data_IF_194276158041
#
_entry.id   IF_194276158041
#
_cell.length_a   1.000
_cell.length_b   1.000
_cell.length_c   1.000
_cell.angle_alpha   90.00
_cell.angle_beta   90.00
_cell.angle_gamma   90.00
#
_symmetry.space_group_name_H-M   'P 1'
#
loop_
_entity.id
_entity.type
_entity.pdbx_description
1 polymer ?
#
# COMPACT_ATOMS: atom_id res chain seq x y z
N UNK A 1 -20.70 22.36 18.41
CA UNK A 1 -19.32 23.26 18.61
C UNK A 1 -18.23 22.16 18.37
N UNK A 2 -17.53 22.43 16.81
CA UNK A 2 -16.23 21.59 16.07
C UNK A 2 -15.54 22.27 17.89
N UNK A 3 -14.22 21.46 18.03
CA UNK A 3 -13.26 21.30 19.34
C UNK A 3 -12.12 21.44 18.28
N UNK A 4 -11.34 22.31 18.27
CA UNK A 4 -10.32 22.78 17.04
C UNK A 4 -9.12 22.29 17.75
N UNK A 5 -9.10 20.72 17.81
CA UNK A 5 -8.20 20.00 18.68
C UNK A 5 -6.67 20.38 17.66
N UNK A 6 -5.75 21.08 18.32
CA UNK A 6 -4.83 21.31 17.83
C UNK A 6 -4.13 20.22 18.48
N UNK A 7 -3.03 18.99 17.78
CA UNK A 7 -1.96 18.24 18.29
C UNK A 7 -1.09 18.28 17.42
N UNK A 8 0.07 18.67 18.93
CA UNK A 8 1.67 19.15 18.35
C UNK A 8 2.64 18.05 18.67
N UNK A 9 2.28 16.94 17.23
CA UNK A 9 3.95 16.10 17.14
C UNK A 9 5.07 17.06 17.21
N UNK A 10 5.98 16.47 18.15
CA UNK A 10 7.26 17.10 17.99
C UNK A 10 7.75 16.15 16.93
N UNK A 11 7.90 17.19 15.74
CA UNK A 11 9.30 16.46 15.01
C UNK A 11 10.49 15.60 15.27
N UNK A 12 11.13 16.17 16.22
CA UNK A 12 12.58 15.56 17.08
C UNK A 12 11.92 14.26 17.36
N UNK A 13 10.60 13.98 18.15
CA UNK A 13 10.09 12.73 18.36
C UNK A 13 10.29 11.13 17.59
N UNK A 14 9.44 11.75 16.10
CA UNK A 14 9.00 11.50 15.48
C UNK A 14 10.36 10.90 14.58
N UNK A 15 11.18 11.34 14.42
CA UNK A 15 12.02 11.76 13.97
C UNK A 15 13.29 10.41 14.32
N UNK A 16 13.29 10.59 15.97
CA UNK A 16 14.01 9.78 16.08
C UNK A 16 13.26 8.53 16.36
N UNK A 17 12.29 8.09 16.60
CA UNK A 17 11.76 6.79 16.22
C UNK A 17 11.99 6.11 14.85
N UNK A 18 11.61 7.08 14.09
CA UNK A 18 11.93 6.42 12.54
C UNK A 18 13.14 6.11 12.03
N UNK A 19 14.36 6.86 12.16
CA UNK A 19 15.26 6.61 12.29
C UNK A 19 16.26 5.72 12.94
N UNK A 20 15.48 5.22 14.14
CA UNK A 20 15.96 4.20 15.13
C UNK A 20 15.61 2.18 14.57
N UNK A 21 16.40 1.48 15.23
CA UNK A 21 15.26 0.46 15.44
C UNK A 21 13.70 0.26 15.66
N UNK A 22 12.79 -0.38 14.91
CA UNK A 22 13.13 -1.24 14.20
C UNK A 22 13.21 -0.88 12.41
N UNK A 23 12.88 0.47 12.20
CA UNK A 23 12.91 1.32 11.28
C UNK A 23 13.90 1.89 10.22
N UNK A 24 14.68 2.20 10.80
CA UNK A 24 16.17 2.67 10.36
C UNK A 24 15.88 3.61 8.95
N UNK A 25 14.71 4.33 9.13
CA UNK A 25 14.90 5.28 8.10
C UNK A 25 15.95 6.74 7.92
N UNK A 26 16.49 6.77 6.47
CA UNK A 26 17.31 7.91 6.34
C UNK A 26 16.53 9.40 6.84
N UNK A 27 17.31 10.66 6.80
CA UNK A 27 16.85 11.70 7.16
C UNK A 27 15.85 12.15 5.69
N UNK A 28 16.22 11.76 4.74
CA UNK A 28 15.32 12.21 3.35
C UNK A 28 13.98 11.18 3.69
N UNK A 29 14.05 10.27 3.67
CA UNK A 29 12.60 8.90 4.21
C UNK A 29 11.74 9.79 5.47
N UNK A 30 12.56 10.36 6.12
CA UNK A 30 11.59 10.88 7.42
C UNK A 30 10.80 12.01 7.25
N UNK A 31 11.71 12.90 6.25
CA UNK A 31 11.00 14.17 6.19
C UNK A 31 10.06 13.99 4.77
N UNK A 32 10.04 13.41 4.00
CA UNK A 32 9.33 12.80 3.17
C UNK A 32 7.97 12.23 3.40
N UNK A 33 8.14 10.93 4.72
CA UNK A 33 7.08 10.32 5.32
C UNK A 33 6.01 11.06 6.17
N UNK A 34 6.71 12.13 6.87
CA UNK A 34 6.69 13.15 7.62
C UNK A 34 5.16 14.04 6.86
N UNK A 35 6.06 14.83 5.81
CA UNK A 35 5.34 15.32 4.99
C UNK A 35 3.75 14.89 4.08
N UNK A 36 3.90 13.67 4.34
CA UNK A 36 2.80 12.82 3.55
C UNK A 36 1.67 12.47 4.64
N UNK A 37 2.27 12.02 6.38
CA UNK A 37 1.58 11.80 7.40
C UNK A 37 1.13 12.85 7.89
N UNK A 38 1.25 14.16 7.65
CA UNK A 38 0.37 15.24 8.22
C UNK A 38 -0.46 15.82 7.23
N UNK A 39 -0.89 15.44 6.00
CA UNK A 39 -1.63 15.80 4.62
C UNK A 39 -2.85 13.88 4.58
N UNK A 40 -2.50 13.65 5.09
CA UNK A 40 -3.89 11.97 5.23
C UNK A 40 -5.14 12.90 5.83
N UNK A 41 -5.91 12.12 5.26
CA UNK A 41 -7.09 12.12 5.68
C UNK A 41 -7.14 12.24 7.21
N UNK A 42 -8.21 13.43 7.70
CA UNK A 42 -8.12 13.41 9.31
C UNK A 42 -8.31 12.74 10.55
N UNK A 43 -9.40 11.36 9.55
CA UNK A 43 -9.49 10.09 10.22
C UNK A 43 -8.46 9.34 10.53
N UNK A 44 -7.58 9.74 9.80
CA UNK A 44 -6.32 8.91 9.85
C UNK A 44 -5.33 9.37 10.84
N UNK A 45 -5.36 10.83 10.06
CA UNK A 45 -4.15 11.56 11.26
C UNK A 45 -4.47 11.43 12.65
N UNK A 46 -5.41 11.33 12.83
CA UNK A 46 -6.23 11.20 14.03
C UNK A 46 -5.88 9.98 14.86
N UNK A 47 -6.02 9.15 14.43
CA UNK A 47 -5.65 7.24 14.41
C UNK A 47 -3.93 7.22 14.62
N UNK A 48 -3.19 7.81 13.66
CA UNK A 48 -1.59 8.00 13.41
C UNK A 48 -1.55 8.64 15.38
N UNK A 49 -1.98 9.59 15.28
CA UNK A 49 -1.60 10.17 16.43
C UNK A 49 -1.53 9.52 17.72
N UNK A 50 -3.13 9.16 17.98
CA UNK A 50 -3.36 7.96 19.53
C UNK A 50 -2.41 6.82 19.31
N UNK A 51 -1.94 6.36 18.22
CA UNK A 51 -0.98 4.96 18.16
C UNK A 51 0.16 5.39 18.13
N UNK A 52 1.00 6.94 17.88
CA UNK A 52 2.11 7.50 18.23
C UNK A 52 2.15 7.77 19.46
N UNK A 53 1.24 8.51 20.18
CA UNK A 53 1.25 8.81 21.32
C UNK A 53 0.75 7.83 22.55
N UNK A 54 -0.07 6.81 22.40
CA UNK A 54 -0.75 6.31 23.40
C UNK A 54 -0.54 4.58 23.16
N UNK A 55 0.25 4.36 21.77
CA UNK A 55 0.61 2.92 21.65
C UNK A 55 -0.76 2.61 21.04
N UNK A 56 -1.91 3.28 21.30
CA UNK A 56 -3.40 2.29 20.85
C UNK A 56 -3.67 1.95 19.25
N UNK A 57 -4.01 0.45 19.11
CA UNK A 57 -4.36 0.14 17.63
C UNK A 57 -5.14 0.67 16.82
N UNK A 58 -5.07 1.12 15.77
CA UNK A 58 -5.57 2.02 14.55
C UNK A 58 -6.62 0.66 14.31
N UNK A 59 -7.68 0.87 14.18
CA UNK A 59 -9.44 0.37 13.59
C UNK A 59 -9.76 0.84 13.03
N UNK A 60 -9.10 0.99 11.66
CA UNK A 60 -9.13 1.53 10.63
C UNK A 60 -9.32 0.49 9.39
N UNK A 61 -10.29 0.67 8.28
CA UNK A 61 -10.34 -0.54 7.92
C UNK A 61 -11.07 0.15 6.25
N UNK A 62 -10.00 0.45 5.26
CA UNK A 62 -11.28 0.84 4.06
C UNK A 62 -10.54 -0.08 2.85
N UNK A 63 -11.69 -0.64 2.32
CA UNK A 63 -11.72 -1.21 0.51
C UNK A 63 -11.78 -3.01 1.02
N UNK A 64 -12.17 -3.09 2.34
CA UNK A 64 -12.14 -4.25 2.98
C UNK A 64 -10.23 -4.46 3.84
N UNK A 65 -9.68 -4.41 3.57
CA UNK A 65 -8.54 -4.29 4.64
C UNK A 65 -8.54 -3.24 5.40
N UNK A 66 -7.72 -4.04 6.97
CA UNK A 66 -7.46 -3.35 8.20
C UNK A 66 -6.48 -3.14 8.49
N UNK A 67 -5.93 -2.25 8.73
CA UNK A 67 -4.20 -1.52 9.16
C UNK A 67 -3.68 -2.77 9.78
N UNK A 68 -4.33 -3.57 10.66
CA UNK A 68 -3.39 -5.03 11.23
C UNK A 68 -2.93 -5.98 9.86
N UNK A 69 -3.61 -6.05 8.85
CA UNK A 69 -3.85 -6.49 7.94
C UNK A 69 -2.68 -6.35 7.14
N UNK A 70 -2.44 -5.00 6.78
CA UNK A 70 -1.29 -4.51 6.11
C UNK A 70 -0.10 -4.91 6.95
N UNK A 71 0.13 -5.24 7.98
CA UNK A 71 1.19 -5.04 9.18
C UNK A 71 1.87 -6.62 9.14
N UNK A 72 0.70 -7.11 9.01
CA UNK A 72 0.54 -8.88 9.42
C UNK A 72 0.58 -9.63 7.81
N UNK A 73 0.25 -9.08 7.23
CA UNK A 73 0.33 -10.07 5.88
C UNK A 73 1.65 -9.22 4.45
N UNK A 74 1.13 -7.95 4.59
CA UNK A 74 2.08 -6.80 4.00
C UNK A 74 3.51 -6.98 4.54
N UNK A 75 3.98 -7.03 5.35
CA UNK A 75 5.19 -6.63 6.28
C UNK A 75 5.18 -5.15 6.47
N UNK A 76 4.19 -4.44 6.07
CA UNK A 76 4.51 -2.89 6.12
C UNK A 76 4.57 -2.23 7.43
N UNK A 77 6.04 -1.81 8.02
CA UNK A 77 5.95 -0.84 9.07
C UNK A 77 4.58 0.39 9.19
N UNK A 78 4.61 0.62 10.33
CA UNK A 78 3.25 1.26 10.49
C UNK A 78 2.94 2.50 9.97
N UNK A 79 4.17 3.03 9.81
CA UNK A 79 4.40 4.62 8.76
C UNK A 79 3.82 4.63 7.14
N UNK A 80 4.27 3.51 6.79
CA UNK A 80 3.64 3.11 5.37
C UNK A 80 2.35 2.42 5.70
N UNK A 81 1.91 1.85 6.37
CA UNK A 81 0.30 1.56 6.59
C UNK A 81 -0.61 2.44 6.94
N UNK A 82 -0.11 3.63 7.51
CA UNK A 82 -1.05 5.19 7.58
C UNK A 82 -1.27 5.73 6.55
N UNK A 83 -0.16 5.99 5.47
CA UNK A 83 0.12 6.35 4.57
C UNK A 83 -0.42 5.42 3.67
N UNK A 84 -0.70 4.06 3.20
CA UNK A 84 -1.29 3.11 2.86
C UNK A 84 -2.88 3.01 3.08
N UNK A 85 -3.13 3.19 3.83
CA UNK A 85 -4.53 3.57 4.16
C UNK A 85 -5.24 4.27 3.52
N UNK A 86 -4.71 5.57 3.69
CA UNK A 86 -4.96 6.95 2.87
C UNK A 86 -5.46 6.96 1.37
N UNK A 87 -4.41 5.81 0.69
CA UNK A 87 -4.56 5.45 -0.48
C UNK A 87 -5.94 4.47 -0.86
N UNK A 88 -6.34 3.42 -0.10
CA UNK A 88 -7.17 2.95 -0.10
C UNK A 88 -8.58 3.16 0.53
N UNK A 89 -8.07 5.07 0.97
CA UNK A 89 -9.37 5.35 1.41
C UNK A 89 -9.95 6.72 0.18
N UNK A 90 -9.06 6.93 -0.49
CA UNK A 90 -8.88 7.85 -1.39
C UNK A 90 -8.87 7.63 -3.12
N UNK A 91 -8.67 6.08 -3.51
CA UNK A 91 -7.94 5.46 -4.32
C UNK A 91 -7.71 4.18 -4.17
N UNK A 92 -8.87 3.22 -4.13
CA UNK A 92 -9.00 1.94 -3.49
C UNK A 92 -8.41 0.92 -4.99
N UNK A 93 -8.75 0.99 -6.18
CA UNK A 93 -8.34 0.52 -7.23
C UNK A 93 -6.87 0.87 -7.46
N UNK A 94 -6.25 2.15 -7.45
CA UNK A 94 -4.83 2.29 -7.51
C UNK A 94 -4.07 1.43 -6.58
N UNK A 95 -4.71 1.51 -5.08
CA UNK A 95 -4.35 1.05 -3.42
C UNK A 95 -4.01 -0.77 -3.83
N UNK A 96 -5.10 -1.25 -4.51
CA UNK A 96 -5.61 -2.82 -4.78
C UNK A 96 -4.10 -2.88 -5.71
N UNK A 97 -4.22 -2.51 -6.64
CA UNK A 97 -3.24 -2.81 -8.20
C UNK A 97 -1.76 -2.73 -7.43
N UNK A 98 -1.49 -1.81 -6.99
CA UNK A 98 -0.46 -1.86 -5.97
C UNK A 98 0.40 -2.97 -4.97
N UNK A 99 -0.67 -3.39 -4.39
CA UNK A 99 -0.43 -4.55 -3.66
C UNK A 99 -0.35 -5.66 -4.46
N UNK A 100 -1.33 -6.02 -5.71
CA UNK A 100 -0.44 -7.27 -6.52
C UNK A 100 -0.06 -6.80 -7.35
N UNK A 101 1.03 -5.60 -8.00
CA UNK A 101 1.85 -5.51 -8.68
C UNK A 101 3.36 -5.93 -7.68
N UNK A 102 2.96 -5.24 -6.17
CA UNK A 102 4.72 -5.96 -5.29
C UNK A 102 4.31 -7.65 -5.49
N UNK A 103 3.05 -8.59 -6.08
CA UNK A 103 3.10 -9.78 -5.82
C UNK A 103 3.94 -10.42 -6.43
N UNK A 104 4.62 -10.16 -7.61
CA UNK A 104 6.16 -10.44 -8.26
C UNK A 104 6.69 -11.31 -7.12
N UNK A 105 6.74 -11.23 -6.07
CA UNK A 105 7.76 -11.64 -5.33
C UNK A 105 7.22 -12.16 -3.92
N UNK A 106 5.81 -12.68 -4.40
CA UNK A 106 4.76 -13.50 -3.02
C UNK A 106 4.67 -15.16 -3.83
N UNK A 107 5.91 -15.48 -3.78
CA UNK A 107 5.95 -17.39 -3.82
C UNK A 107 5.32 -17.40 -2.63
N UNK A 108 5.10 -17.26 -1.76
CA UNK A 108 4.69 -17.53 -0.36
C UNK A 108 3.53 -17.67 0.75
N UNK A 109 2.34 -16.81 0.04
CA UNK A 109 0.92 -16.39 0.40
C UNK A 109 -0.29 -17.39 -0.46
N UNK A 110 -0.33 -18.47 -0.32
CA UNK A 110 -1.61 -18.75 -1.06
C UNK A 110 -3.09 -18.37 -1.14
N UNK A 111 -3.25 -18.25 -2.21
CA UNK A 111 -4.63 -16.82 -2.80
C UNK A 111 -5.98 -17.74 -1.48
N UNK A 112 -5.75 -18.76 -0.61
CA UNK A 112 -6.74 -19.10 0.04
C UNK A 112 -6.66 -18.30 1.16
N UNK A 113 -5.96 -17.53 1.64
CA UNK A 113 -5.60 -17.34 2.62
C UNK A 113 -6.56 -15.85 2.80
N UNK A 114 -7.27 -15.15 1.64
CA UNK A 114 -7.81 -14.19 1.57
C UNK A 114 -9.31 -15.01 2.01
N UNK A 115 -10.30 -13.57 2.00
CA UNK A 115 -11.47 -14.02 1.88
C UNK A 115 -12.82 -13.90 0.50
N UNK A 116 -13.18 -15.00 0.82
CA UNK A 116 -13.69 -15.35 -0.36
C UNK A 116 -14.15 -14.26 -1.68
N UNK A 117 -14.91 -12.67 -0.90
CA UNK A 117 -15.15 -11.46 -1.82
C UNK A 117 -13.54 -11.22 -2.37
N UNK A 118 -12.79 -10.92 -1.68
CA UNK A 118 -10.91 -10.50 -2.68
C UNK A 118 -10.36 -11.71 -3.18
N UNK A 119 -10.75 -13.13 -2.68
CA UNK A 119 -10.31 -13.66 -3.26
C UNK A 119 -10.47 -13.87 -5.15
N UNK A 120 -12.03 -13.81 -5.42
CA UNK A 120 -12.83 -13.68 -6.54
C UNK A 120 -12.56 -12.58 -7.42
N UNK A 121 -12.44 -11.43 -6.80
CA UNK A 121 -12.00 -10.16 -7.41
C UNK A 121 -10.50 -10.13 -7.90
N UNK A 122 -9.42 -10.41 -7.25
CA UNK A 122 -8.09 -10.86 -7.01
C UNK A 122 -7.70 -11.88 -7.88
N UNK A 123 -8.17 -13.07 -8.25
CA UNK A 123 -8.42 -14.10 -9.46
C UNK A 123 -8.94 -14.01 -10.40
N UNK A 124 -10.05 -12.56 -10.41
CA UNK A 124 -10.47 -12.34 -11.88
C UNK A 124 -9.45 -11.01 -12.36
N UNK A 125 -8.96 -10.22 -11.43
CA UNK A 125 -7.84 -9.61 -12.06
C UNK A 125 -6.49 -10.03 -12.43
N UNK A 126 -6.12 -11.03 -11.84
CA UNK A 126 -5.21 -11.90 -12.48
C UNK A 126 -5.46 -12.43 -13.59
N UNK A 127 -6.93 -13.41 -13.91
CA UNK A 127 -6.95 -13.94 -15.01
C UNK A 127 -6.92 -12.53 -16.25
N UNK A 128 -7.65 -11.78 -16.04
CA UNK A 128 -7.59 -10.30 -16.72
C UNK A 128 -6.02 -9.69 -17.04
N UNK A 129 -5.46 -9.83 -16.45
CA UNK A 129 -3.68 -9.51 -16.41
C UNK A 129 -3.30 -10.59 -17.04
N UNK A 130 -3.62 -12.27 -16.93
CA UNK A 130 -3.14 -13.00 -17.65
C UNK A 130 -3.26 -13.13 -18.98
N UNK A 131 -4.86 -12.72 -19.68
CA UNK A 131 -5.43 -12.75 -20.79
C UNK A 131 -4.72 -11.13 -21.54
N UNK A 132 -4.02 -10.66 -20.89
CA UNK A 132 -4.19 -9.42 -21.69
C UNK A 132 -2.66 -9.52 -22.03
N UNK A 133 -1.48 -10.25 -20.95
CA UNK A 133 -0.61 -10.21 -21.20
C UNK A 133 -0.36 -12.05 -22.64
N UNK A 134 -1.25 -12.81 -22.23
CA UNK A 134 -1.69 -13.61 -23.18
C UNK A 134 -1.96 -13.05 -25.32
N UNK A 135 -2.79 -11.96 -24.98
CA UNK A 135 -3.11 -11.01 -26.01
C UNK A 135 -1.27 -10.42 -26.53
N UNK A 136 -0.78 -9.59 -25.29
CA UNK A 136 0.21 -9.11 -25.90
C UNK A 136 1.16 -9.85 -26.71
N UNK A 137 1.56 -11.55 -26.13
CA UNK A 137 2.41 -12.43 -26.70
C UNK A 137 1.69 -12.76 -27.72
N UNK A 138 0.41 -12.64 -28.23
CA UNK A 138 0.13 -13.17 -30.03
C UNK A 138 0.16 -12.07 -30.51
N UNK A 139 0.32 -10.75 -30.53
CA UNK A 139 0.81 -9.37 -30.83
C UNK A 139 2.29 -9.75 -31.28
N UNK A 140 2.84 -10.06 -30.44
CA UNK A 140 4.58 -10.41 -30.88
C UNK A 140 5.34 -11.53 -31.36
N UNK A 141 5.45 -11.08 -32.60
CA UNK A 141 6.75 -12.07 -33.20
C UNK A 141 7.90 -11.96 -33.25
N UNK A 142 8.75 -12.26 -32.72
CA UNK A 142 10.10 -11.96 -32.98
C UNK A 142 11.03 -13.47 -33.74
N UNK A 143 11.27 -13.01 -34.93
CA UNK A 143 11.86 -13.94 -36.22
C UNK A 143 13.16 -14.28 -35.90
N UNK A 144 13.56 -15.85 -36.29
CA UNK A 144 14.94 -15.73 -35.91
C UNK A 144 16.09 -14.92 -36.24
N UNK A 145 15.74 -14.04 -37.13
CA UNK A 145 16.95 -12.87 -37.42
C UNK A 145 16.85 -11.76 -36.22
N UNK A 146 16.49 -11.57 -35.12
CA UNK A 146 16.21 -10.90 -34.17
C UNK A 146 15.75 -9.86 -34.76
N UNK A 147 14.60 -9.32 -35.44
CA UNK A 147 13.51 -8.99 -35.69
C UNK A 147 12.25 -8.63 -35.16
N UNK A 148 11.52 -7.64 -34.38
CA UNK A 148 10.36 -7.81 -33.93
C UNK A 148 9.63 -6.60 -34.88
N UNK A 149 7.85 -7.39 -35.30
CA UNK A 149 7.11 -6.81 -35.46
C UNK A 149 6.13 -6.87 -34.72
N UNK A 150 5.50 -5.24 -34.68
CA UNK A 150 4.26 -5.38 -33.97
C UNK A 150 2.87 -4.38 -34.64
N UNK A 151 1.61 -4.59 -34.49
CA UNK A 151 0.79 -3.98 -34.98
C UNK A 151 0.48 -2.80 -34.25
N UNK A 152 0.91 -1.42 -34.88
CA UNK A 152 0.00 -0.03 -34.36
C UNK A 152 -1.54 -0.32 -34.60
N UNK A 153 -2.32 -0.18 -33.41
CA UNK A 153 -3.59 0.64 -33.56
C UNK A 153 -3.71 1.75 -32.90
#
# INVERSE_FOLDING_TARGET
MITQTTIVLKYILLRKRMMNEPYKYTERQVMHTVWRLIHVDPEIQRAFIEWFTDGKEPKLKYAGISFSELQKYRKMNEFNAFLFMDELKNNPDAALNMLVANDARLSTVGLEELRPELREYVAQKLKERDADDEKKKEDFQLHDNGSITFKLK
#
